data_IF_129917748159
#
_entry.id   IF_129917748159
#
_cell.length_a   1.000
_cell.length_b   1.000
_cell.length_c   1.000
_cell.angle_alpha   90.00
_cell.angle_beta   90.00
_cell.angle_gamma   90.00
#
_symmetry.space_group_name_H-M   'P 1'
#
loop_
_entity.id
_entity.type
_entity.pdbx_description
1 polymer ?
#
# COMPACT_ATOMS: atom_id res chain seq x y z
N UNK A 1 -60.11 13.83 -34.04
CA UNK A 1 -58.83 13.65 -33.84
C UNK A 1 -57.94 14.53 -32.50
N UNK A 2 -57.28 13.98 -31.61
CA UNK A 2 -56.42 14.86 -30.72
C UNK A 2 -54.79 14.42 -31.22
N UNK A 3 -54.25 15.40 -31.63
CA UNK A 3 -52.43 14.92 -31.83
C UNK A 3 -51.91 15.37 -30.52
N UNK A 4 -51.47 14.71 -29.49
CA UNK A 4 -50.84 14.77 -28.90
C UNK A 4 -48.95 14.59 -29.62
N UNK A 5 -48.70 15.97 -29.31
CA UNK A 5 -46.98 16.63 -29.33
C UNK A 5 -46.01 15.24 -28.19
N UNK A 6 -45.34 14.71 -28.79
CA UNK A 6 -44.66 14.07 -28.12
C UNK A 6 -43.23 14.70 -27.93
N UNK A 7 -42.96 15.07 -26.68
CA UNK A 7 -41.50 16.21 -26.55
C UNK A 7 -40.31 14.82 -26.74
N UNK A 8 -39.98 15.38 -27.95
CA UNK A 8 -38.38 14.65 -27.67
C UNK A 8 -37.36 15.24 -26.67
N UNK A 9 -36.73 14.37 -25.05
CA UNK A 9 -36.13 15.02 -24.41
C UNK A 9 -34.94 14.49 -25.22
N UNK A 10 -34.12 15.69 -25.52
CA UNK A 10 -32.68 15.45 -26.07
C UNK A 10 -31.57 14.84 -24.77
N UNK A 11 -31.31 13.62 -24.65
CA UNK A 11 -30.29 12.69 -24.40
C UNK A 11 -28.72 13.09 -24.73
N UNK A 12 -28.39 14.95 -23.78
CA UNK A 12 -27.36 15.24 -23.80
C UNK A 12 -26.40 13.80 -23.02
N UNK A 13 -25.09 13.44 -24.48
CA UNK A 13 -24.12 12.59 -23.13
C UNK A 13 -23.57 13.34 -22.13
N UNK A 14 -23.75 12.55 -21.32
CA UNK A 14 -22.84 13.06 -20.16
C UNK A 14 -21.66 12.32 -20.47
N UNK A 15 -20.94 13.43 -20.69
CA UNK A 15 -19.42 13.02 -20.71
C UNK A 15 -18.54 13.27 -19.09
N UNK A 16 -19.09 11.72 -18.35
CA UNK A 16 -18.20 11.99 -17.24
C UNK A 16 -16.57 12.45 -17.71
N UNK A 17 -16.39 13.38 -17.15
CA UNK A 17 -14.85 13.77 -17.13
C UNK A 17 -13.97 12.79 -16.12
N UNK A 18 -13.15 11.55 -16.61
CA UNK A 18 -12.53 11.00 -15.67
C UNK A 18 -11.38 11.88 -15.79
N UNK A 19 -11.52 12.41 -14.01
CA UNK A 19 -10.26 13.02 -13.33
C UNK A 19 -9.06 12.51 -13.98
N UNK A 20 -8.06 13.33 -14.30
CA UNK A 20 -6.82 12.44 -14.60
C UNK A 20 -6.00 12.02 -13.53
N UNK A 21 -6.31 10.74 -13.36
CA UNK A 21 -5.32 9.79 -12.57
C UNK A 21 -3.43 9.93 -12.12
N UNK A 22 -3.40 9.90 -11.15
CA UNK A 22 -1.85 9.70 -11.10
C UNK A 22 -1.39 8.79 -11.74
N UNK A 23 -0.20 9.13 -12.26
CA UNK A 23 0.54 8.17 -13.11
C UNK A 23 2.48 9.11 -13.23
N UNK A 24 3.05 7.83 -13.24
CA UNK A 24 4.62 7.88 -13.59
C UNK A 24 5.50 7.09 -12.81
N UNK A 25 6.78 7.29 -13.01
CA UNK A 25 7.63 6.50 -12.34
C UNK A 25 8.16 7.40 -10.93
N UNK A 26 8.49 5.68 -10.28
CA UNK A 26 8.53 5.87 -8.24
C UNK A 26 9.16 5.37 -8.05
N UNK A 27 10.03 6.04 -6.92
CA UNK A 27 10.98 5.59 -5.70
C UNK A 27 9.79 4.24 -4.89
N UNK A 28 10.62 3.00 -4.17
CA UNK A 28 9.73 2.62 -2.79
C UNK A 28 10.65 3.16 -2.00
N UNK A 29 10.65 2.35 -0.84
CA UNK A 29 11.38 2.37 0.54
C UNK A 29 10.35 1.36 0.71
N UNK A 30 10.92 0.60 1.89
CA UNK A 30 9.72 -0.06 3.37
C UNK A 30 10.04 0.58 4.98
N UNK A 31 8.82 0.81 5.34
CA UNK A 31 8.53 1.10 6.43
C UNK A 31 7.87 -0.07 7.29
N UNK A 32 7.79 -0.21 8.59
CA UNK A 32 7.77 -0.81 9.80
C UNK A 32 6.32 -0.29 10.42
N UNK A 33 5.02 -0.69 10.20
CA UNK A 33 4.17 -0.08 11.55
C UNK A 33 3.60 -1.42 11.81
N UNK A 34 3.67 -1.71 12.95
CA UNK A 34 2.87 -2.86 13.51
C UNK A 34 1.32 -2.71 14.20
N UNK A 35 1.01 -1.28 13.68
CA UNK A 35 -0.42 -1.11 13.56
C UNK A 35 -1.45 -1.22 12.73
N UNK A 36 -0.45 -1.24 11.31
CA UNK A 36 -1.01 -1.24 10.07
C UNK A 36 -1.57 -3.16 9.62
N UNK A 37 -2.44 -2.99 8.82
CA UNK A 37 -2.35 -4.37 8.41
C UNK A 37 -1.60 -5.20 7.23
N UNK A 38 -1.00 -5.92 7.41
CA UNK A 38 0.34 -6.70 6.71
C UNK A 38 -0.16 -6.54 4.96
N UNK A 39 0.98 -6.32 4.79
CA UNK A 39 0.43 -6.78 2.93
C UNK A 39 0.12 -8.23 3.21
N UNK A 40 -0.03 -8.62 1.69
CA UNK A 40 -0.49 -10.07 1.41
C UNK A 40 -0.40 -10.28 -0.04
N UNK A 41 -0.37 -11.56 -0.39
CA UNK A 41 -0.07 -12.01 -1.94
C UNK A 41 -1.93 -12.40 -2.42
N UNK A 42 -1.98 -11.86 -3.76
CA UNK A 42 -3.10 -12.52 -4.42
C UNK A 42 -2.90 -13.69 -5.12
N UNK A 43 -1.98 -13.34 -6.24
CA UNK A 43 -1.40 -14.67 -6.57
C UNK A 43 0.25 -14.59 -6.49
N UNK A 44 0.83 -15.20 -7.49
CA UNK A 44 2.41 -15.22 -7.64
C UNK A 44 2.87 -13.87 -8.13
N UNK A 45 2.05 -12.90 -8.67
CA UNK A 45 1.93 -11.80 -10.12
C UNK A 45 1.10 -10.31 -9.08
N UNK A 46 0.37 -10.83 -8.43
CA UNK A 46 -0.55 -9.65 -7.47
C UNK A 46 -0.16 -9.65 -6.03
N UNK A 47 0.14 -8.32 -5.46
CA UNK A 47 0.03 -8.47 -4.22
C UNK A 47 -1.21 -6.88 -3.27
N UNK A 48 -1.18 -7.04 -2.78
CA UNK A 48 -1.93 -5.78 -1.81
C UNK A 48 -1.17 -5.48 -0.72
N UNK A 49 -1.72 -4.33 -0.21
CA UNK A 49 -0.94 -4.14 1.07
C UNK A 49 -0.87 -1.85 1.19
N UNK A 50 -0.20 -1.66 1.87
CA UNK A 50 -0.31 0.10 2.29
C UNK A 50 1.02 0.44 2.19
N UNK A 51 0.84 2.12 1.61
CA UNK A 51 2.00 2.58 1.64
C UNK A 51 2.00 4.26 2.14
N UNK A 52 2.82 4.39 2.99
CA UNK A 52 3.05 6.63 2.83
C UNK A 52 3.17 7.24 1.55
N UNK A 53 2.75 7.73 1.36
CA UNK A 53 2.51 7.89 0.00
C UNK A 53 2.94 10.07 -0.12
N UNK A 54 3.97 10.35 -1.18
CA UNK A 54 4.19 11.33 -1.70
C UNK A 54 4.65 11.52 -3.19
N UNK A 55 3.13 12.22 -3.71
CA UNK A 55 3.19 11.79 -5.20
C UNK A 55 3.41 13.94 -5.73
N UNK A 56 4.11 14.07 -6.60
CA UNK A 56 4.64 15.48 -7.62
C UNK A 56 3.23 15.82 -7.85
N UNK A 57 3.39 17.12 -7.37
CA UNK A 57 2.03 18.01 -7.92
C UNK A 57 0.62 17.87 -6.76
N UNK A 58 0.54 16.59 -6.19
CA UNK A 58 -0.44 16.63 -5.06
C UNK A 58 -0.24 16.63 -2.98
N UNK A 59 -1.24 16.96 -2.95
CA UNK A 59 -1.31 17.02 -1.63
C UNK A 59 -1.96 15.71 -0.27
N UNK A 60 -2.14 15.64 0.70
CA UNK A 60 -3.06 14.63 1.40
C UNK A 60 -4.14 14.53 0.91
N UNK A 61 -4.88 15.59 0.89
CA UNK A 61 -6.34 15.50 0.23
C UNK A 61 -6.62 14.57 -0.82
N UNK A 62 -5.46 14.80 -1.32
CA UNK A 62 -5.61 14.03 -3.22
C UNK A 62 -4.72 12.22 -2.77
N UNK A 63 -3.88 12.01 -2.30
CA UNK A 63 -4.07 10.77 -2.06
C UNK A 63 -4.71 9.88 -0.68
N UNK A 64 -4.80 10.61 0.42
CA UNK A 64 -5.43 9.96 1.14
C UNK A 64 -6.65 9.11 0.56
N UNK A 65 -6.43 7.70 1.58
CA UNK A 65 -7.10 6.69 1.11
C UNK A 65 -7.27 6.16 -0.83
N UNK A 66 -6.70 6.47 -1.58
CA UNK A 66 -6.71 6.68 -2.89
C UNK A 66 -5.67 5.01 -2.83
N UNK A 67 -5.72 4.83 -3.82
CA UNK A 67 -4.97 3.12 -4.46
C UNK A 67 -3.82 3.38 -5.66
N UNK A 68 -2.90 2.86 -5.77
CA UNK A 68 -2.00 2.95 -6.97
C UNK A 68 -1.83 1.86 -7.14
N UNK A 69 -1.98 1.30 -8.30
CA UNK A 69 -1.19 0.00 -8.90
C UNK A 69 0.39 0.24 -9.26
N UNK A 70 1.32 -0.50 -8.48
CA UNK A 70 2.70 -0.09 -8.65
C UNK A 70 2.94 -1.54 -9.45
N UNK A 71 3.81 -1.13 -10.61
CA UNK A 71 4.64 -2.09 -11.73
C UNK A 71 5.42 -2.17 -11.34
N UNK A 72 6.91 -3.00 -10.43
CA UNK A 72 7.89 -2.89 -9.93
C UNK A 72 8.80 -3.12 -11.62
N UNK A 73 9.74 -2.65 -11.56
CA UNK A 73 11.22 -2.19 -12.47
C UNK A 73 12.27 -2.76 -12.20
N UNK A 74 12.16 -2.91 -11.11
CA UNK A 74 13.60 -3.79 -10.65
C UNK A 74 13.35 -4.53 -9.23
N UNK A 75 15.09 -5.33 -8.94
CA UNK A 75 14.80 -6.27 -8.34
C UNK A 75 14.56 -7.76 -8.82
N UNK A 76 14.32 -8.51 -7.57
CA UNK A 76 13.71 -9.60 -7.57
C UNK A 76 11.95 -9.54 -8.08
N UNK A 77 11.34 -8.69 -7.63
CA UNK A 77 9.81 -8.48 -7.49
C UNK A 77 10.05 -7.42 -9.10
N UNK A 78 10.94 -7.21 -10.28
CA UNK A 78 10.50 -6.70 -11.34
C UNK A 78 9.81 -7.58 -11.95
N UNK A 79 8.50 -6.87 -12.40
CA UNK A 79 7.46 -6.92 -13.66
C UNK A 79 6.28 -7.42 -12.67
N UNK A 80 6.43 -7.94 -11.60
CA UNK A 80 4.87 -7.98 -10.74
C UNK A 80 4.67 -6.76 -10.06
N UNK A 81 3.18 -6.83 -9.22
CA UNK A 81 2.33 -5.53 -9.22
C UNK A 81 1.79 -5.95 -8.03
N UNK A 82 1.71 -4.62 -7.56
CA UNK A 82 0.84 -4.43 -6.09
C UNK A 82 0.45 -3.30 -6.09
N UNK A 83 -1.07 -3.39 -5.34
CA UNK A 83 -2.12 -2.24 -5.51
C UNK A 83 -1.91 -1.86 -4.00
N UNK A 84 -1.35 -0.46 -3.81
CA UNK A 84 -1.32 0.22 -2.22
C UNK A 84 -2.39 0.78 -1.95
N UNK A 85 -2.85 1.01 -0.82
CA UNK A 85 -3.79 2.26 -0.21
C UNK A 85 -2.83 2.72 -0.16
N UNK A 86 -3.13 4.61 0.01
CA UNK A 86 -1.80 5.69 1.07
C UNK A 86 -2.95 5.46 1.93
N UNK A 87 -2.35 5.47 3.01
CA UNK A 87 -2.64 5.24 4.46
C UNK A 87 -1.95 6.28 5.79
N UNK A 88 -0.67 6.91 4.82
CA UNK A 88 0.08 7.51 5.46
C UNK A 88 0.72 8.50 4.68
N UNK A 89 1.16 10.11 5.25
CA UNK A 89 2.09 10.85 4.57
C UNK A 89 3.49 10.61 4.70
N UNK A 90 4.33 10.39 3.61
CA UNK A 90 5.61 9.89 3.93
C UNK A 90 6.46 11.81 3.45
N UNK A 91 6.57 12.60 4.02
CA UNK A 91 7.01 13.27 4.89
C UNK A 91 8.76 14.02 4.45
N UNK A 92 9.41 13.06 4.41
CA UNK A 92 10.51 13.14 4.37
C UNK A 92 11.09 12.42 3.08
N UNK A 93 9.78 11.93 2.56
CA UNK A 93 10.63 10.77 0.96
C UNK A 93 10.55 12.21 -0.44
N UNK A 94 10.90 11.48 -1.41
CA UNK A 94 11.41 12.35 -2.74
C UNK A 94 10.26 12.26 -3.02
N UNK A 95 10.23 12.96 -4.62
CA UNK A 95 8.61 12.85 -5.16
C UNK A 95 8.42 11.66 -5.41
N UNK A 96 7.21 11.19 -5.72
CA UNK A 96 6.28 10.05 -6.51
C UNK A 96 7.28 8.96 -5.70
N UNK A 97 7.53 8.92 -4.19
CA UNK A 97 7.79 7.60 -3.37
C UNK A 97 6.76 7.32 -2.68
N UNK A 98 6.66 5.64 -3.16
CA UNK A 98 5.62 4.95 -2.11
C UNK A 98 6.71 4.23 -0.74
N UNK A 99 6.28 4.05 0.69
CA UNK A 99 7.29 3.98 1.64
C UNK A 99 6.04 2.57 1.66
N UNK A 100 6.53 0.98 1.56
CA UNK A 100 5.89 0.39 1.41
C UNK A 100 5.39 0.01 3.15
N UNK A 101 4.27 -0.22 3.64
CA UNK A 101 3.76 -1.12 4.83
C UNK A 101 4.69 -2.61 4.60
N UNK A 102 5.60 -3.16 5.18
CA UNK A 102 5.60 -4.24 5.74
C UNK A 102 6.05 -4.74 6.60
N UNK A 103 4.36 -4.91 7.60
CA UNK A 103 3.99 -4.72 8.57
C UNK A 103 4.45 -6.16 9.42
N UNK A 104 6.10 -6.47 9.77
CA UNK A 104 6.16 -7.78 10.38
C UNK A 104 8.11 -7.17 10.90
N UNK A 105 8.19 -6.07 10.76
CA UNK A 105 9.73 -6.20 11.54
C UNK A 105 9.73 -4.66 12.39
N UNK A 106 8.97 -4.85 13.29
CA UNK A 106 8.85 -3.47 14.08
C UNK A 106 10.33 -3.73 15.29
N UNK A 107 10.94 -2.50 14.73
CA UNK A 107 11.91 -1.63 15.67
C UNK A 107 11.20 -1.16 16.67
N UNK A 108 9.95 -0.16 16.64
CA UNK A 108 9.39 0.67 17.45
C UNK A 108 8.15 0.69 16.65
N UNK A 109 6.97 0.94 17.80
CA UNK A 109 5.73 1.74 18.31
C UNK A 109 4.12 1.16 17.94
N UNK A 110 3.53 0.28 18.39
CA UNK A 110 3.01 -0.39 18.47
C UNK A 110 3.43 0.09 20.23
N UNK A 111 2.89 1.39 21.06
CA UNK A 111 2.95 1.37 22.70
C UNK A 111 2.15 0.66 23.10
N UNK A 112 0.37 0.59 22.34
CA UNK A 112 -0.24 -0.77 23.10
C UNK A 112 0.34 -2.36 22.59
N UNK A 113 1.07 -2.63 21.56
CA UNK A 113 1.24 -4.00 21.28
C UNK A 113 2.46 -4.11 22.72
N UNK A 114 3.82 -3.06 22.64
CA UNK A 114 4.85 -3.11 23.82
C UNK A 114 4.53 -3.36 25.26
N UNK A 115 2.99 -2.47 25.21
CA UNK A 115 2.44 -2.68 26.75
C UNK A 115 1.75 -3.92 27.15
N UNK A 116 1.14 -4.40 26.06
CA UNK A 116 0.67 -5.60 26.31
C UNK A 116 1.23 -7.20 26.48
N UNK A 117 2.42 -7.00 25.40
CA UNK A 117 2.74 -8.12 24.98
C UNK A 117 4.62 -7.75 25.90
N UNK A 118 4.86 -7.45 27.04
CA UNK A 118 5.99 -7.10 27.36
C UNK A 118 7.03 -8.86 28.14
N UNK A 119 6.54 -9.40 28.11
CA UNK A 119 7.01 -10.58 28.57
C UNK A 119 7.51 -11.75 27.52
N UNK A 120 7.30 -11.38 25.96
CA UNK A 120 7.62 -12.60 25.15
C UNK A 120 9.40 -12.38 24.34
N UNK A 121 9.82 -12.20 24.40
CA UNK A 121 11.43 -12.35 23.54
C UNK A 121 11.76 -11.27 22.75
N UNK A 122 11.15 -10.44 22.81
CA UNK A 122 11.62 -8.94 21.65
C UNK A 122 13.04 -8.44 22.61
N UNK A 123 14.02 -8.80 21.58
CA UNK A 123 15.52 -7.66 22.09
C UNK A 123 14.96 -6.46 22.22
N UNK A 124 15.65 -5.65 23.17
CA UNK A 124 15.51 -4.54 23.40
C UNK A 124 15.63 -3.61 22.25
N UNK A 125 16.50 -3.80 21.18
CA UNK A 125 16.11 -3.31 20.34
C UNK A 125 15.47 -3.45 18.93
N UNK A 126 14.92 -4.40 19.19
CA UNK A 126 13.73 -4.85 18.43
C UNK A 126 14.19 -6.08 17.36
N UNK A 127 13.86 -6.44 15.93
CA UNK A 127 14.19 -7.66 15.43
C UNK A 127 14.82 -7.08 13.91
N UNK A 128 15.97 -7.56 13.81
CA UNK A 128 17.23 -6.62 13.04
C UNK A 128 17.47 -4.98 12.73
N UNK A 129 18.16 -5.12 11.67
CA UNK A 129 18.75 -3.41 11.48
C UNK A 129 17.87 -2.02 11.78
N UNK A 130 18.28 -1.41 11.75
CA UNK A 130 17.51 -0.03 12.27
C UNK A 130 16.99 0.78 11.23
N UNK A 131 17.40 0.42 10.09
CA UNK A 131 16.87 0.66 8.80
C UNK A 131 16.75 -0.30 8.06
N UNK A 132 16.66 -1.08 7.24
CA UNK A 132 16.06 -2.37 6.62
C UNK A 132 15.45 -3.63 7.51
N UNK A 133 15.75 -3.49 8.82
CA UNK A 133 15.08 -4.65 9.79
C UNK A 133 16.01 -5.90 9.53
N UNK A 134 15.44 -7.38 9.61
CA UNK A 134 15.67 -8.49 9.18
C UNK A 134 16.35 -8.57 7.92
N UNK A 135 17.34 -9.80 7.82
CA UNK A 135 18.01 -9.70 6.55
C UNK A 135 17.13 -10.93 6.17
N UNK A 136 16.97 -12.53 6.97
CA UNK A 136 16.43 -13.41 5.98
C UNK A 136 15.15 -14.08 6.77
N UNK A 137 14.26 -14.36 6.23
CA UNK A 137 12.68 -15.02 6.21
C UNK A 137 12.70 -16.11 7.15
N UNK A 138 13.99 -16.82 7.41
CA UNK A 138 13.64 -18.05 8.84
C UNK A 138 13.93 -16.59 9.71
N UNK A 139 14.31 -15.26 10.00
CA UNK A 139 14.36 -14.65 10.96
C UNK A 139 12.38 -14.64 11.47
N UNK A 140 12.07 -14.58 10.53
CA UNK A 140 10.36 -14.47 10.81
C UNK A 140 9.75 -15.52 11.85
N UNK A 141 10.54 -16.38 12.26
CA UNK A 141 10.05 -17.38 13.25
C UNK A 141 9.99 -17.17 14.38
N UNK A 142 10.56 -16.16 14.78
CA UNK A 142 11.20 -15.26 16.13
C UNK A 142 10.12 -14.39 16.20
N UNK A 143 9.18 -14.18 15.22
CA UNK A 143 8.21 -13.52 15.51
C UNK A 143 6.60 -13.91 16.72
N UNK A 144 6.17 -12.92 17.02
CA UNK A 144 4.59 -12.89 17.47
C UNK A 144 3.94 -13.66 16.12
N UNK A 145 3.26 -14.31 16.16
CA UNK A 145 2.23 -15.31 15.01
C UNK A 145 1.80 -14.41 14.24
N UNK A 146 0.95 -13.15 15.57
CA UNK A 146 0.09 -12.41 13.99
C UNK A 146 0.84 -11.37 13.19
N UNK A 147 2.51 -11.09 13.59
CA UNK A 147 3.35 -11.03 12.64
C UNK A 147 3.98 -11.55 11.40
N UNK A 148 3.88 -13.03 11.58
CA UNK A 148 4.93 -13.69 10.77
C UNK A 148 4.27 -14.22 9.55
N UNK A 149 2.97 -13.99 8.97
CA UNK A 149 2.32 -13.66 8.10
C UNK A 149 2.47 -12.74 6.70
N UNK A 150 3.10 -11.34 7.50
CA UNK A 150 3.75 -9.93 6.82
C UNK A 150 5.44 -9.97 6.44
N UNK A 151 5.68 -10.88 7.80
CA UNK A 151 7.13 -11.16 8.16
C UNK A 151 7.15 -11.99 6.38
N UNK A 152 6.90 -13.26 6.50
CA UNK A 152 7.31 -14.36 5.58
C UNK A 152 7.23 -13.76 4.08
N UNK A 153 5.74 -12.80 4.08
CA UNK A 153 5.46 -12.13 2.79
C UNK A 153 6.80 -11.01 2.08
N UNK A 154 7.22 -10.23 3.26
CA UNK A 154 8.70 -10.05 2.61
C UNK A 154 9.71 -10.39 1.83
N UNK A 155 9.93 -12.19 2.30
CA UNK A 155 10.69 -13.02 1.57
C UNK A 155 9.83 -13.54 0.55
N UNK A 156 9.29 -14.15 0.59
CA UNK A 156 8.53 -15.02 -0.32
C UNK A 156 7.88 -14.59 -1.68
N UNK A 157 7.02 -13.36 -1.02
CA UNK A 157 6.35 -12.60 -2.62
C UNK A 157 7.30 -11.83 -2.72
N UNK A 158 7.49 -10.77 -2.18
CA UNK A 158 8.62 -9.40 -2.37
C UNK A 158 10.08 -10.31 -2.54
N UNK A 159 10.71 -10.98 -2.41
CA UNK A 159 11.45 -11.29 -2.55
C UNK A 159 12.89 -11.06 -2.34
N UNK A 160 12.00 -10.45 -0.64
CA UNK A 160 13.35 -9.36 -0.03
C UNK A 160 14.35 -8.54 -0.44
N UNK A 161 13.29 -7.96 -1.79
CA UNK A 161 13.76 -6.77 -2.81
C UNK A 161 13.83 -5.63 -1.94
N UNK A 162 15.43 -4.81 -2.64
CA UNK A 162 15.83 -3.82 -1.56
C UNK A 162 15.22 -2.42 -2.35
N UNK A 163 14.69 -1.57 -2.01
CA UNK A 163 13.57 -0.58 -2.21
C UNK A 163 13.50 -0.27 -4.27
N UNK A 164 12.59 -1.53 -4.75
CA UNK A 164 12.27 -1.48 -6.43
C UNK A 164 11.69 -0.75 -6.64
N UNK A 165 12.57 -0.02 -7.58
CA UNK A 165 12.11 1.03 -8.82
C UNK A 165 10.58 0.21 -9.10
N UNK A 166 9.24 1.79 -9.11
CA UNK A 166 8.22 1.21 -9.72
C UNK A 166 7.81 2.48 -11.10
N UNK A 167 6.76 1.97 -11.58
CA UNK A 167 5.89 2.54 -12.67
C UNK A 167 4.44 2.66 -11.91
N UNK A 168 3.75 3.72 -11.73
CA UNK A 168 2.30 4.02 -10.75
C UNK A 168 1.68 4.46 -11.84
N UNK A 169 -0.14 4.08 -11.33
CA UNK A 169 -1.03 4.62 -11.76
C UNK A 169 -2.19 4.27 -10.63
N UNK A 170 -2.66 5.61 -10.33
CA UNK A 170 -3.64 5.59 -9.36
C UNK A 170 -4.84 5.12 -9.77
N UNK A 171 -4.98 4.34 -9.22
CA UNK A 171 -6.28 2.97 -9.66
C UNK A 171 -8.14 2.96 -8.86
N UNK A 172 -9.08 2.60 -9.06
CA UNK A 172 -9.92 2.26 -8.15
C UNK A 172 -9.80 1.47 -7.04
N UNK A 173 -9.75 1.58 -5.64
CA UNK A 173 -10.01 0.55 -4.74
C UNK A 173 -10.18 -0.68 -4.71
N UNK A 174 -9.56 -1.51 -4.69
CA UNK A 174 -10.19 -3.37 -4.58
C UNK A 174 -11.14 -3.02 -3.16
N UNK A 175 -12.23 -4.03 -3.35
CA UNK A 175 -12.98 -4.31 -2.32
C UNK A 175 -12.61 -5.01 -1.22
N UNK A 176 -11.52 -5.60 -0.86
CA UNK A 176 -10.75 -5.96 -0.20
C UNK A 176 -9.61 -5.17 0.86
N UNK A 177 -9.23 -3.99 -0.67
CA UNK A 177 -8.33 -3.28 0.17
C UNK A 177 -9.48 -2.24 1.01
N UNK A 178 -10.68 -1.78 0.75
CA UNK A 178 -11.42 -1.03 1.25
C UNK A 178 -12.18 -1.91 2.41
N UNK A 179 -12.34 -2.84 2.42
CA UNK A 179 -12.85 -3.68 3.29
C UNK A 179 -12.11 -3.48 4.57
N UNK A 180 -10.76 -3.69 4.51
CA UNK A 180 -9.93 -4.15 5.67
C UNK A 180 -9.52 -2.51 5.84
N UNK A 181 -9.73 -1.55 5.31
CA UNK A 181 -8.74 -0.38 5.89
C UNK A 181 -10.21 0.80 6.45
N UNK A 182 -11.39 0.33 5.86
CA UNK A 182 -12.95 1.21 6.52
C UNK A 182 -12.64 2.59 5.46
N UNK A 183 -11.57 3.02 4.30
CA UNK A 183 -11.57 3.79 3.71
C UNK A 183 -11.71 3.94 2.31
N UNK A 184 -12.69 4.85 1.76
CA UNK A 184 -12.66 4.84 0.03
C UNK A 184 -12.67 6.50 -0.11
N UNK A 185 -11.98 6.90 -1.60
CA UNK A 185 -12.51 7.63 -2.03
C UNK A 185 -13.89 7.92 -2.82
N UNK A 186 -14.67 8.89 -2.99
CA UNK A 186 -15.68 8.89 -3.98
C UNK A 186 -14.90 9.52 -5.42
N UNK A 187 -15.59 8.82 -6.07
CA UNK A 187 -14.92 9.72 -7.68
C UNK A 187 -13.64 9.03 -8.15
N UNK A 188 -13.55 7.77 -8.27
CA UNK A 188 -12.42 7.45 -8.85
C UNK A 188 -12.63 5.67 -9.33
#
# INVERSE_FOLDING_TARGET
MKVTLATLAAIAPFVIGAAAQASGSGATTRYWDCCKPSPWAVDDNLAYGWAAVRINGQTESDWCCACYELTFTSGPVNGKKMIVQATNTGGDLGENHFDIAVSADARRRCRHFQRLHRPVGIAPNGWGERYGGISNGADCDSFPEKLKPGCKWRFDWFGGADNPTVTFQQVQCPAEIVEKSGCQRNGI
#
